data_IF_187135080681
#
_entry.id   IF_187135080681
#
_cell.length_a   1.000
_cell.length_b   1.000
_cell.length_c   1.000
_cell.angle_alpha   90.00
_cell.angle_beta   90.00
_cell.angle_gamma   90.00
#
_symmetry.space_group_name_H-M   'P 1'
#
loop_
_entity.id
_entity.type
_entity.pdbx_description
1 polymer ?
#
# COMPACT_ATOMS: atom_id res chain seq x y z
N UNK A 1 -12.44 -14.97 -13.82
CA UNK A 1 -11.13 -14.09 -13.90
C UNK A 1 -11.07 -13.52 -15.00
N UNK A 2 -11.44 -13.29 -16.09
CA UNK A 2 -11.61 -12.01 -17.06
C UNK A 2 -12.21 -10.28 -15.93
N UNK A 3 -13.32 -10.59 -15.39
CA UNK A 3 -13.67 -9.16 -15.14
C UNK A 3 -12.58 -8.60 -14.06
N UNK A 4 -12.16 -9.79 -13.39
CA UNK A 4 -11.10 -9.10 -12.53
C UNK A 4 -9.99 -7.99 -13.32
N UNK A 5 -9.35 -8.85 -14.25
CA UNK A 5 -8.45 -8.29 -14.95
C UNK A 5 -8.72 -7.04 -15.51
N UNK A 6 -10.48 -6.62 -16.14
CA UNK A 6 -10.39 -5.36 -16.73
C UNK A 6 -10.61 -4.87 -15.07
N UNK A 7 -11.88 -5.08 -14.39
CA UNK A 7 -11.13 -4.18 -13.17
C UNK A 7 -9.95 -3.38 -13.25
N UNK A 8 -8.63 -4.39 -12.64
CA UNK A 8 -7.69 -3.88 -12.66
C UNK A 8 -6.95 -3.20 -14.00
N UNK A 9 -7.18 -2.95 -14.80
CA UNK A 9 -6.57 -2.19 -16.19
C UNK A 9 -7.23 -1.16 -15.50
N UNK A 10 -8.66 -0.77 -15.01
CA UNK A 10 -9.30 0.78 -15.06
C UNK A 10 -8.52 1.06 -13.98
N UNK A 11 -8.40 0.19 -12.34
CA UNK A 11 -7.74 1.16 -11.75
C UNK A 11 -6.29 1.38 -11.44
N UNK A 12 -5.54 0.94 -13.06
CA UNK A 12 -4.61 0.98 -13.38
C UNK A 12 -4.46 2.85 -14.32
N UNK A 13 -5.18 2.52 -14.91
CA UNK A 13 -5.69 3.48 -15.89
C UNK A 13 -6.53 4.78 -15.21
N UNK A 14 -7.43 4.64 -16.09
CA UNK A 14 -8.72 5.93 -15.99
C UNK A 14 -9.24 5.74 -14.27
N UNK A 15 -9.53 5.12 -13.21
CA UNK A 15 -9.46 5.14 -11.97
C UNK A 15 -8.50 5.79 -11.51
N UNK A 16 -7.41 5.84 -11.98
CA UNK A 16 -6.31 5.97 -11.42
C UNK A 16 -5.86 7.47 -10.62
N UNK A 17 -6.54 8.02 -9.36
CA UNK A 17 -6.09 9.42 -8.83
C UNK A 17 -4.86 10.07 -9.46
N UNK A 18 -4.68 11.29 -9.47
CA UNK A 18 -3.51 12.00 -9.95
C UNK A 18 -2.09 12.22 -8.82
N UNK A 19 -3.21 11.89 -7.90
CA UNK A 19 -2.14 12.01 -6.69
C UNK A 19 -2.12 11.14 -5.67
N UNK A 20 -2.64 9.57 -5.65
CA UNK A 20 -2.99 8.60 -4.76
C UNK A 20 -1.73 8.44 -3.70
N UNK A 21 -0.94 8.55 -4.52
CA UNK A 21 0.65 8.05 -3.21
C UNK A 21 0.66 9.31 -2.95
N UNK A 22 1.08 10.54 -3.63
CA UNK A 22 0.97 11.82 -2.04
C UNK A 22 -0.46 12.11 -1.04
N UNK A 23 -1.66 11.52 -1.27
CA UNK A 23 -2.71 12.11 -0.50
C UNK A 23 -2.42 10.84 0.60
N UNK A 24 -1.97 9.59 0.57
CA UNK A 24 -2.13 8.69 1.23
C UNK A 24 -1.19 7.69 1.70
N UNK A 25 0.17 7.93 1.38
CA UNK A 25 1.23 7.30 1.98
C UNK A 25 1.99 6.80 3.05
N UNK A 26 1.56 6.81 4.36
CA UNK A 26 2.46 6.72 5.00
C UNK A 26 3.71 5.57 4.60
N UNK A 27 5.02 6.00 4.28
CA UNK A 27 6.10 4.98 4.11
C UNK A 27 6.72 4.26 5.21
N UNK A 28 7.03 3.20 5.69
CA UNK A 28 7.35 2.28 6.93
C UNK A 28 8.51 1.52 6.10
N UNK A 29 9.60 1.11 6.88
CA UNK A 29 10.51 -0.26 6.88
C UNK A 29 9.82 -1.04 7.14
N UNK A 30 10.61 -2.27 6.79
CA UNK A 30 9.89 -3.22 6.57
C UNK A 30 10.29 -4.01 8.68
N UNK A 31 11.24 -3.48 9.28
CA UNK A 31 11.42 -3.12 10.65
C UNK A 31 10.21 -2.69 11.68
N UNK A 32 9.56 -1.97 11.07
CA UNK A 32 8.47 -0.71 11.71
C UNK A 32 7.11 -1.62 11.61
N UNK A 33 6.86 -2.44 10.99
CA UNK A 33 5.67 -3.31 10.68
C UNK A 33 4.96 -3.90 11.84
N UNK A 34 5.32 -4.60 13.07
CA UNK A 34 5.34 -4.85 14.45
C UNK A 34 4.53 -3.53 14.96
N UNK A 35 4.65 -2.43 15.02
CA UNK A 35 4.16 -1.16 15.14
C UNK A 35 3.24 -0.93 15.12
N UNK A 36 3.22 -0.86 13.38
CA UNK A 36 2.11 -0.17 12.55
C UNK A 36 0.64 -1.14 12.68
N UNK A 37 1.07 -2.29 12.54
CA UNK A 37 -0.30 -3.28 13.36
C UNK A 37 -0.48 -2.98 14.56
N UNK A 38 -0.57 -2.83 15.12
CA UNK A 38 -0.51 -2.44 16.77
C UNK A 38 -0.95 -0.92 16.80
N UNK A 39 -1.03 -0.16 15.83
CA UNK A 39 -1.81 1.00 15.59
C UNK A 39 -3.36 0.99 14.72
N UNK A 40 -3.20 0.07 13.86
CA UNK A 40 -4.05 -0.44 13.12
C UNK A 40 -4.76 -1.20 13.91
N UNK A 41 -4.38 -2.01 15.01
CA UNK A 41 -5.68 -2.81 15.79
C UNK A 41 -5.70 -1.62 16.85
N UNK A 42 -5.33 -0.63 17.40
CA UNK A 42 -5.64 0.31 17.99
C UNK A 42 -6.64 1.00 17.50
N UNK A 43 -6.76 1.16 16.26
CA UNK A 43 -7.84 2.29 15.30
C UNK A 43 -7.38 3.70 15.21
N UNK A 44 -6.36 3.19 15.45
CA UNK A 44 -5.15 5.29 14.91
C UNK A 44 -4.54 4.92 13.68
N UNK A 45 -4.58 3.90 12.85
CA UNK A 45 -4.34 4.08 11.44
C UNK A 45 -5.54 5.17 10.67
N UNK A 46 -4.87 5.74 10.50
CA UNK A 46 -5.66 6.72 9.06
C UNK A 46 -4.39 6.83 7.54
N UNK A 47 -5.42 6.59 6.82
CA UNK A 47 -5.16 5.94 5.18
C UNK A 47 -4.77 4.59 5.19
N UNK A 48 -3.85 5.09 4.34
CA UNK A 48 -2.25 3.78 3.54
C UNK A 48 -1.15 3.51 4.51
N UNK A 49 -0.76 2.46 4.45
CA UNK A 49 0.50 2.60 4.94
C UNK A 49 1.48 1.62 4.09
N UNK A 50 2.27 2.29 3.23
CA UNK A 50 3.24 1.50 2.47
C UNK A 50 4.51 1.30 2.92
N UNK A 51 4.44 -0.38 3.14
CA UNK A 51 6.13 -1.21 3.30
C UNK A 51 7.36 -0.83 2.28
N UNK A 52 8.28 -0.63 2.23
CA UNK A 52 9.21 -0.71 1.70
C UNK A 52 9.87 -1.96 1.97
N UNK A 53 9.90 -2.71 0.94
CA UNK A 53 10.05 -4.09 0.61
C UNK A 53 11.96 -4.07 0.16
N UNK A 54 12.44 -4.22 0.92
CA UNK A 54 14.31 -4.53 0.29
C UNK A 54 14.53 -5.49 -0.63
N UNK A 55 14.86 -5.32 -1.65
CA UNK A 55 15.06 -6.39 -2.48
C UNK A 55 16.05 -7.30 -1.91
N UNK A 56 15.87 -8.15 -0.96
CA UNK A 56 16.87 -8.98 -1.08
C UNK A 56 17.40 -10.12 -1.63
N UNK A 57 18.55 -10.28 -2.60
CA UNK A 57 18.60 -10.66 -3.65
C UNK A 57 19.83 -11.82 -2.87
N UNK A 58 18.97 -12.35 -2.11
CA UNK A 58 19.47 -14.04 -2.33
C UNK A 58 20.71 -14.88 -3.17
N UNK A 59 21.35 -14.72 -4.00
CA UNK A 59 22.34 -15.47 -4.40
C UNK A 59 22.41 -16.69 -3.64
#
# INVERSE_FOLDING_TARGET
>A
MELRRELWQHLADDYKPAHLLSAIGHEISFEELPAALERVLKGEARGHTIIRMEKNRTV
#
